data_IF_575912848279
#
_entry.id   IF_575912848279
#
_cell.length_a   1.000
_cell.length_b   1.000
_cell.length_c   1.000
_cell.angle_alpha   90.00
_cell.angle_beta   90.00
_cell.angle_gamma   90.00
#
_symmetry.space_group_name_H-M   'P 1'
#
loop_
_entity.id
_entity.type
_entity.pdbx_description
1 polymer ?
#
# COMPACT_ATOMS: atom_id res chain seq x y z
N UNK A 1 -9.43 -10.22 -6.88
CA UNK A 1 -10.61 -9.92 -5.71
C UNK A 1 -9.77 -10.80 -4.66
N UNK A 2 -9.55 -9.91 -3.57
CA UNK A 2 -9.31 -10.30 -2.13
C UNK A 2 -10.73 -11.61 -1.92
N UNK A 3 -10.43 -12.64 -1.68
CA UNK A 3 -11.78 -13.50 -1.01
C UNK A 3 -11.54 -13.81 0.25
N UNK A 4 -10.20 -13.86 1.26
CA UNK A 4 -10.28 -13.76 2.17
C UNK A 4 -9.56 -13.16 3.07
N UNK A 5 -10.34 -12.34 4.13
CA UNK A 5 -8.86 -11.72 4.91
C UNK A 5 -9.30 -12.12 6.62
N UNK A 6 -8.09 -12.80 7.02
CA UNK A 6 -7.74 -13.40 8.36
C UNK A 6 -6.96 -12.71 9.22
N UNK A 7 -7.08 -12.90 10.49
CA UNK A 7 -6.30 -12.13 11.61
C UNK A 7 -7.45 -12.13 12.60
N UNK A 8 -6.65 -11.72 13.70
CA UNK A 8 -7.27 -10.73 15.05
C UNK A 8 -8.25 -9.58 15.08
N UNK A 9 -8.54 -8.75 15.74
CA UNK A 9 -9.11 -7.69 15.68
C UNK A 9 -8.81 -7.05 14.68
N UNK A 10 -7.73 -6.40 14.12
CA UNK A 10 -7.83 -5.30 13.03
C UNK A 10 -8.42 -6.20 11.59
N UNK A 11 -8.18 -7.60 11.77
CA UNK A 11 -8.46 -7.84 10.07
C UNK A 11 -9.96 -8.00 10.52
N UNK A 12 -10.88 -7.95 11.84
CA UNK A 12 -12.41 -7.56 11.73
C UNK A 12 -13.00 -6.29 11.44
N UNK A 13 -11.58 -5.04 11.49
CA UNK A 13 -12.39 -4.06 11.42
C UNK A 13 -12.11 -3.81 10.06
N UNK A 14 -11.23 -4.44 9.58
CA UNK A 14 -10.99 -4.38 8.00
C UNK A 14 -12.42 -4.92 7.08
N UNK A 15 -12.84 -5.71 7.46
CA UNK A 15 -13.86 -6.91 6.93
C UNK A 15 -14.97 -5.74 7.16
N UNK A 16 -15.30 -5.53 8.48
CA UNK A 16 -16.70 -4.80 8.78
C UNK A 16 -16.40 -3.29 7.95
N UNK A 17 -15.43 -2.67 7.43
CA UNK A 17 -14.99 -1.57 7.21
C UNK A 17 -15.45 -2.24 5.43
N UNK A 18 -15.00 -2.59 4.95
CA UNK A 18 -15.37 -2.88 3.48
C UNK A 18 -16.51 -3.32 3.03
N UNK A 19 -17.06 -4.13 4.03
CA UNK A 19 -18.63 -4.93 3.74
C UNK A 19 -19.51 -3.76 3.65
N UNK A 20 -19.26 -2.83 5.16
CA UNK A 20 -20.37 -1.52 4.89
C UNK A 20 -20.38 -0.37 3.58
N UNK A 21 -20.02 -0.86 2.93
CA UNK A 21 -19.83 -0.34 1.21
C UNK A 21 -20.81 -0.90 0.42
N UNK A 22 -21.13 -2.00 0.87
CA UNK A 22 -22.06 -3.54 0.18
C UNK A 22 -22.05 -3.10 -1.57
N UNK A 23 -20.66 -3.05 -1.47
CA UNK A 23 -20.20 -3.08 -3.28
C UNK A 23 -19.19 -4.30 -3.38
N UNK A 24 -19.58 -5.08 -3.93
CA UNK A 24 -17.95 -6.63 -4.19
C UNK A 24 -16.91 -6.06 -5.01
N UNK A 25 -16.57 -4.71 -5.36
CA UNK A 25 -15.75 -4.20 -6.42
C UNK A 25 -14.58 -3.78 -5.56
N UNK A 26 -15.28 -3.26 -4.17
CA UNK A 26 -14.53 -2.72 -2.68
C UNK A 26 -13.39 -4.01 -2.64
N UNK A 27 -13.11 -5.27 -3.24
CA UNK A 27 -12.01 -6.34 -2.75
C UNK A 27 -10.96 -6.39 -4.12
N UNK A 28 -11.36 -5.62 -4.96
CA UNK A 28 -10.52 -5.45 -6.11
C UNK A 28 -9.22 -4.63 -5.80
N UNK A 29 -8.44 -5.47 -6.41
CA UNK A 29 -6.74 -4.71 -6.38
C UNK A 29 -6.72 -3.43 -7.11
N UNK A 30 -6.42 -2.05 -6.84
CA UNK A 30 -6.26 -1.25 -7.82
C UNK A 30 -4.36 -1.14 -8.10
N UNK A 31 -3.94 -0.08 -7.70
CA UNK A 31 -2.28 0.45 -7.47
C UNK A 31 -1.49 -0.58 -7.01
N UNK A 32 -0.48 -0.77 -6.97
CA UNK A 32 0.83 -1.41 -6.48
C UNK A 32 1.99 -0.59 -6.93
N UNK A 33 3.55 -0.36 -6.04
CA UNK A 33 4.40 0.20 -5.88
C UNK A 33 5.13 0.33 -4.67
N UNK A 34 5.93 0.84 -4.94
CA UNK A 34 7.01 1.21 -3.99
C UNK A 34 7.46 2.68 -3.71
N UNK A 35 7.97 2.35 -2.39
CA UNK A 35 8.32 4.35 -1.43
C UNK A 35 9.72 4.50 -1.94
N UNK A 36 9.62 6.06 -2.16
CA UNK A 36 10.97 6.45 -2.69
C UNK A 36 11.40 7.79 -1.82
N UNK A 37 10.57 8.02 -0.93
CA UNK A 37 10.48 9.04 -0.28
C UNK A 37 11.52 8.95 1.39
N UNK A 38 12.82 9.40 0.89
CA UNK A 38 13.17 9.39 1.98
C UNK A 38 13.10 10.50 3.51
N UNK A 39 12.73 11.17 3.36
CA UNK A 39 11.86 12.04 4.51
C UNK A 39 10.37 11.62 5.20
N UNK A 40 9.90 10.15 4.19
CA UNK A 40 8.54 9.63 5.20
C UNK A 40 9.21 9.08 5.89
N UNK A 41 8.35 8.69 7.07
CA UNK A 41 8.28 8.07 8.07
C UNK A 41 7.46 7.33 8.77
N UNK A 42 7.82 5.64 8.25
CA UNK A 42 6.76 4.72 9.01
C UNK A 42 6.47 4.81 10.21
N UNK A 43 6.65 5.12 11.26
CA UNK A 43 5.89 5.61 12.46
C UNK A 43 5.22 6.53 12.90
N UNK A 44 4.94 7.41 11.48
CA UNK A 44 4.49 8.97 11.67
C UNK A 44 3.29 8.82 12.06
N UNK A 45 2.53 7.56 11.41
CA UNK A 45 0.86 7.38 11.63
C UNK A 45 1.13 7.10 12.97
N UNK A 46 1.45 6.89 14.30
CA UNK A 46 1.50 6.07 15.40
C UNK A 46 1.74 7.35 16.31
N UNK A 47 2.66 8.34 15.62
CA UNK A 47 3.34 9.43 17.06
C UNK A 47 3.33 10.73 16.28
N UNK A 48 2.37 11.08 15.04
CA UNK A 48 2.19 12.21 14.45
C UNK A 48 0.83 12.41 14.98
N UNK A 49 0.66 13.75 14.26
CA UNK A 49 -0.62 14.22 14.06
C UNK A 49 -1.68 13.39 13.01
N UNK A 50 -3.19 14.10 13.22
CA UNK A 50 -4.40 12.90 12.28
C UNK A 50 -3.56 13.67 10.73
N UNK A 51 -3.27 12.96 10.01
CA UNK A 51 -2.99 13.34 8.54
C UNK A 51 -3.79 12.20 7.52
N UNK A 52 -3.60 12.20 6.49
CA UNK A 52 -4.42 11.41 5.65
C UNK A 52 -3.21 10.14 5.26
N UNK A 53 -1.75 10.33 5.73
CA UNK A 53 -1.06 9.39 6.12
C UNK A 53 0.42 9.15 5.11
N UNK A 54 0.52 10.12 4.66
CA UNK A 54 1.31 10.78 3.55
C UNK A 54 2.31 9.67 3.76
N UNK A 55 3.21 9.67 4.87
CA UNK A 55 4.37 8.83 4.93
C UNK A 55 4.03 7.58 5.26
N UNK A 56 3.02 7.04 5.67
CA UNK A 56 3.27 5.35 5.50
C UNK A 56 3.24 5.30 4.08
N UNK A 57 2.30 5.76 2.91
CA UNK A 57 2.40 5.69 1.67
C UNK A 57 3.63 5.33 1.14
N UNK A 58 4.28 6.76 1.76
CA UNK A 58 5.74 7.13 0.72
C UNK A 58 7.03 6.76 1.72
N UNK A 59 7.20 6.60 2.37
CA UNK A 59 8.48 5.85 3.22
C UNK A 59 9.55 4.95 2.52
N UNK A 60 10.79 5.41 2.18
CA UNK A 60 11.76 5.17 1.79
C UNK A 60 11.85 3.26 1.49
N UNK A 61 11.57 2.83 0.77
CA UNK A 61 11.43 1.21 0.43
C UNK A 61 10.90 0.16 1.00
N UNK A 62 9.06 1.19 1.24
CA UNK A 62 8.07 0.39 1.51
C UNK A 62 7.49 -0.17 0.26
N UNK A 63 6.65 -1.48 0.26
CA UNK A 63 5.93 -1.97 -0.54
C UNK A 63 4.27 -1.02 -0.52
N UNK A 64 3.83 -0.68 -1.37
CA UNK A 64 2.68 -0.50 -1.23
C UNK A 64 1.42 -0.85 -2.25
N UNK A 65 0.21 -1.66 -1.77
CA UNK A 65 -0.90 -2.04 -2.54
C UNK A 65 -2.03 -0.97 -2.24
N UNK A 66 -3.12 -1.23 -2.99
CA UNK A 66 -4.25 -0.97 -2.46
C UNK A 66 -5.66 -1.41 -3.15
N UNK A 67 -6.77 -0.76 -2.85
CA UNK A 67 -7.76 -1.99 -3.22
C UNK A 67 -8.81 -0.67 -3.34
N UNK A 68 -9.63 -1.29 -4.35
CA UNK A 68 -11.15 -0.64 -4.82
C UNK A 68 -10.99 0.59 -6.47
N UNK A 69 -11.42 1.56 -6.68
CA UNK A 69 -11.21 2.07 -7.60
C UNK A 69 -10.10 2.44 -8.11
N UNK A 70 -10.56 2.01 -10.08
CA UNK A 70 -9.31 2.33 -10.56
C UNK A 70 -9.28 2.95 -12.03
N UNK A 71 -10.51 3.87 -11.90
CA UNK A 71 -11.09 4.49 -13.16
C UNK A 71 -10.26 5.53 -13.64
N UNK A 72 -9.36 6.21 -12.60
CA UNK A 72 -8.12 6.85 -12.78
C UNK A 72 -7.04 6.99 -14.04
N UNK A 73 -7.19 5.65 -14.09
CA UNK A 73 -6.17 5.12 -15.13
C UNK A 73 -7.12 4.55 -16.49
N UNK A 74 -8.38 4.28 -16.68
CA UNK A 74 -9.04 3.84 -17.40
C UNK A 74 -9.99 2.43 -17.27
N UNK A 75 -9.48 1.81 -16.12
CA UNK A 75 -10.39 0.72 -15.49
C UNK A 75 -11.85 0.96 -15.36
N UNK A 76 -12.49 0.30 -14.95
CA UNK A 76 -14.54 -0.27 -14.73
C UNK A 76 -14.75 0.26 -13.20
N UNK A 77 -13.65 -0.09 -12.34
CA UNK A 77 -13.78 -0.29 -11.25
C UNK A 77 -14.08 1.32 -10.67
N UNK A 78 -15.33 1.85 -10.45
CA UNK A 78 -15.83 3.03 -10.01
C UNK A 78 -16.30 2.83 -8.45
N UNK A 79 -16.07 1.90 -7.64
CA UNK A 79 -16.42 1.94 -5.89
C UNK A 79 -15.70 2.92 -5.05
N UNK A 80 -16.26 2.93 -3.74
CA UNK A 80 -16.06 4.19 -3.21
C UNK A 80 -14.87 4.05 -2.32
N UNK A 81 -15.31 2.64 -1.59
CA UNK A 81 -14.36 1.46 -0.98
C UNK A 81 -12.85 1.70 -1.19
N UNK A 82 -12.24 2.39 -0.86
CA UNK A 82 -10.58 2.42 -0.88
C UNK A 82 -10.04 2.13 0.44
N UNK A 83 -8.43 1.78 0.17
CA UNK A 83 -7.71 1.37 1.28
C UNK A 83 -6.59 1.11 0.81
N UNK A 84 -5.05 2.03 0.98
CA UNK A 84 -4.03 1.58 1.06
C UNK A 84 -3.28 1.26 1.95
N UNK A 85 -2.40 -0.03 1.56
CA UNK A 85 -1.77 -0.67 2.49
C UNK A 85 -0.09 -1.06 2.05
N UNK A 86 0.14 -0.11 3.13
CA UNK A 86 1.60 0.17 3.32
C UNK A 86 2.70 -1.16 4.08
N UNK A 87 3.40 -1.71 3.46
CA UNK A 87 4.10 -3.30 3.69
C UNK A 87 5.87 -2.88 4.09
N UNK A 88 5.89 -2.82 5.38
CA UNK A 88 7.38 -2.44 5.50
C UNK A 88 8.02 -3.83 5.60
N UNK A 89 9.39 -4.05 4.81
CA UNK A 89 10.53 -5.07 5.04
C UNK A 89 9.81 -6.35 4.15
N UNK A 90 8.86 -6.06 2.94
CA UNK A 90 8.94 -6.79 1.75
C UNK A 90 9.79 -6.59 0.98
N UNK A 91 10.33 -7.74 0.29
CA UNK A 91 11.06 -7.96 -0.96
C UNK A 91 9.80 -8.10 -2.21
N UNK A 92 10.51 -6.76 -3.30
CA UNK A 92 9.16 -6.93 -4.47
C UNK A 92 10.37 -7.28 -5.62
N UNK A 93 9.33 -8.03 -6.83
CA UNK A 93 10.52 -8.36 -8.16
C UNK A 93 9.63 -7.34 -8.65
N UNK A 94 10.14 -7.10 -10.01
CA UNK A 94 9.78 -6.73 -10.98
C UNK A 94 9.86 -7.83 -12.47
N UNK A 95 9.18 -8.57 -12.75
CA UNK A 95 9.64 -10.22 -13.08
C UNK A 95 10.27 -10.72 -12.63
N UNK A 96 11.84 -11.16 -13.39
CA UNK A 96 13.02 -11.00 -12.01
C UNK A 96 14.02 -10.50 -11.35
N UNK A 97 13.68 -9.09 -12.21
CA UNK A 97 14.58 -8.25 -10.98
C UNK A 97 13.82 -7.86 -10.10
N UNK A 98 15.45 -8.19 -8.92
CA UNK A 98 14.86 -7.80 -7.66
C UNK A 98 14.67 -5.83 -7.25
N UNK A 99 13.75 -5.21 -6.87
CA UNK A 99 13.78 -3.98 -7.13
C UNK A 99 13.77 -3.23 -5.78
N UNK A 100 13.14 -4.29 -4.53
CA UNK A 100 13.05 -4.12 -3.15
C UNK A 100 13.56 -5.22 -2.16
N UNK A 101 14.73 -5.09 -1.34
CA UNK A 101 14.31 -6.88 -0.46
C UNK A 101 14.73 -6.40 0.46
N UNK A 102 13.46 -6.78 1.56
CA UNK A 102 13.79 -6.75 2.85
C UNK A 102 13.74 -5.40 3.24
N UNK A 103 12.63 -4.29 2.44
CA UNK A 103 12.54 -2.75 2.41
C UNK A 103 13.79 -2.25 1.71
N UNK A 104 15.12 -2.74 1.56
CA UNK A 104 16.29 -2.13 0.67
C UNK A 104 15.83 -1.93 -1.15
N UNK A 105 16.40 -0.66 -1.45
CA UNK A 105 16.04 -0.20 -2.72
C UNK A 105 17.59 -1.00 -3.33
N UNK A 106 17.12 -1.50 -4.06
CA UNK A 106 18.39 -3.10 -4.80
C UNK A 106 19.20 -1.60 -6.28
N UNK A 107 18.05 -1.41 -7.26
CA UNK A 107 18.72 -0.79 -8.65
C UNK A 107 19.50 0.87 -8.10
N UNK A 108 20.89 0.73 -8.51
CA UNK A 108 21.39 2.28 -7.84
C UNK A 108 21.12 3.21 -8.45
N UNK A 109 20.48 3.32 -9.26
CA UNK A 109 19.63 4.83 -9.79
C UNK A 109 18.40 4.78 -9.17
N UNK A 110 17.86 3.99 -8.75
CA UNK A 110 16.59 4.87 -7.25
C UNK A 110 16.90 4.82 -5.61
N UNK A 111 18.52 4.36 -5.95
CA UNK A 111 19.04 4.58 -4.29
C UNK A 111 19.22 6.25 -4.17
N UNK A 112 18.66 7.01 -2.98
CA UNK A 112 18.76 7.98 -2.60
C UNK A 112 20.22 8.41 -1.82
N UNK A 113 21.35 9.45 -2.79
CA UNK A 113 22.79 9.52 -2.39
C UNK A 113 23.18 9.22 -1.35
N UNK A 114 22.51 9.27 -0.14
CA UNK A 114 23.06 9.06 1.47
C UNK A 114 22.47 7.87 1.95
N UNK A 115 21.94 6.91 1.21
CA UNK A 115 21.66 5.56 1.53
C UNK A 115 22.54 4.01 1.44
#
# INVERSE_FOLDING_TARGET
MIVDIAGGFDAMLVRDYMAGFHDPKAYAVSHIGWGLNELARWDYLASGAPTLGMDGRSFYGNVLFSTGPNTELGGTNDTACHMDLPMKGCSLYLDDELIVKAGQLIPEDMRAANR
#
